data_IF_052363738048
#
_entry.id   IF_052363738048
#
_cell.length_a   1.000
_cell.length_b   1.000
_cell.length_c   1.000
_cell.angle_alpha   90.00
_cell.angle_beta   90.00
_cell.angle_gamma   90.00
#
_symmetry.space_group_name_H-M   'P 1'
#
loop_
_entity.id
_entity.type
_entity.pdbx_description
1 polymer ?
#
# COMPACT_ATOMS: atom_id res chain seq x y z
N UNK A 1 13.65 -5.49 -36.08
CA UNK A 1 13.36 -5.23 -34.44
C UNK A 1 13.60 -6.51 -33.85
N UNK A 2 14.19 -6.68 -32.86
CA UNK A 2 14.35 -8.11 -32.08
C UNK A 2 12.86 -8.54 -31.37
N UNK A 3 11.57 -7.92 -31.13
CA UNK A 3 10.65 -8.23 -30.92
C UNK A 3 9.43 -6.73 -31.46
N UNK A 4 8.09 -7.25 -31.26
CA UNK A 4 7.30 -6.45 -31.47
C UNK A 4 6.26 -6.30 -30.35
N UNK A 5 5.66 -4.72 -30.31
CA UNK A 5 4.95 -4.40 -29.24
C UNK A 5 3.43 -5.05 -29.96
N UNK A 6 2.39 -5.60 -28.75
CA UNK A 6 1.65 -5.87 -28.83
C UNK A 6 0.55 -5.11 -28.54
N UNK A 7 -0.90 -5.93 -27.77
CA UNK A 7 -1.77 -5.18 -26.88
C UNK A 7 -1.19 -4.55 -25.55
N UNK A 8 -2.20 -3.23 -25.32
CA UNK A 8 -1.47 -2.57 -24.00
C UNK A 8 -2.38 -3.71 -22.54
N UNK A 9 -1.22 -4.31 -21.91
CA UNK A 9 -1.21 -4.54 -20.40
C UNK A 9 -1.78 -3.88 -19.22
N UNK A 10 -1.54 -2.81 -19.24
CA UNK A 10 -1.59 -1.39 -18.25
C UNK A 10 -0.68 -0.59 -18.55
N UNK A 11 -1.61 0.58 -17.56
CA UNK A 11 -1.32 1.68 -17.73
C UNK A 11 -0.82 2.56 -16.48
N UNK A 12 0.19 2.66 -16.37
CA UNK A 12 0.96 3.93 -15.15
C UNK A 12 1.09 5.22 -15.51
N UNK A 13 1.21 6.19 -14.59
CA UNK A 13 1.74 7.91 -14.60
C UNK A 13 2.82 7.82 -15.04
N UNK A 14 3.51 6.81 -15.44
CA UNK A 14 5.43 6.71 -15.37
C UNK A 14 5.55 6.17 -16.88
N UNK A 15 4.53 5.21 -17.19
CA UNK A 15 4.81 4.41 -17.98
C UNK A 15 3.50 3.53 -18.56
N UNK A 16 4.18 2.74 -20.03
CA UNK A 16 2.58 2.33 -20.21
C UNK A 16 3.49 0.69 -20.22
N UNK A 17 2.60 -0.53 -20.22
CA UNK A 17 2.62 -1.89 -20.08
C UNK A 17 2.31 -2.73 -21.89
N UNK A 18 2.87 -3.22 -22.54
CA UNK A 18 2.73 -4.05 -23.30
C UNK A 18 2.70 -5.24 -23.15
N UNK A 19 2.33 -6.09 -23.84
CA UNK A 19 2.55 -7.42 -24.05
C UNK A 19 3.36 -7.16 -25.81
N UNK A 20 4.10 -8.33 -26.05
CA UNK A 20 5.43 -8.63 -27.10
C UNK A 20 5.92 -9.71 -26.88
N UNK A 21 5.95 -9.71 -28.48
CA UNK A 21 6.49 -10.84 -29.01
C UNK A 21 7.55 -10.73 -29.42
N UNK A 22 8.71 -12.04 -29.36
CA UNK A 22 9.95 -11.86 -29.89
C UNK A 22 9.87 -12.46 -31.67
N UNK A 23 10.32 -11.53 -32.81
CA UNK A 23 10.07 -11.49 -34.18
C UNK A 23 11.09 -12.27 -34.56
N UNK A 24 12.66 -12.17 -34.20
CA UNK A 24 13.19 -13.04 -35.05
C UNK A 24 14.70 -12.88 -33.99
N UNK A 25 14.49 -14.31 -33.67
CA UNK A 25 15.61 -15.26 -32.10
C UNK A 25 17.04 -14.89 -32.97
N UNK A 26 17.42 -14.19 -32.22
CA UNK A 26 19.29 -13.76 -32.50
C UNK A 26 19.55 -15.04 -31.75
N UNK A 27 20.88 -15.73 -32.02
CA UNK A 27 21.03 -17.18 -31.64
C UNK A 27 21.91 -16.84 -30.15
N UNK A 28 22.12 -15.93 -29.87
CA UNK A 28 22.65 -15.33 -28.88
C UNK A 28 21.71 -14.87 -27.10
N UNK A 29 20.27 -14.56 -28.12
CA UNK A 29 19.58 -13.85 -27.14
C UNK A 29 18.40 -14.66 -26.34
N UNK A 30 18.64 -15.04 -25.28
CA UNK A 30 17.64 -15.55 -24.09
C UNK A 30 16.47 -15.26 -24.11
N UNK A 31 15.79 -14.56 -25.15
CA UNK A 31 14.28 -13.76 -24.54
C UNK A 31 13.32 -14.75 -25.25
N UNK A 32 12.13 -14.61 -23.78
CA UNK A 32 11.30 -15.91 -24.35
C UNK A 32 10.09 -15.50 -25.25
N UNK A 33 9.01 -16.36 -26.09
CA UNK A 33 8.56 -15.68 -27.03
C UNK A 33 7.71 -15.09 -27.15
N UNK A 34 7.08 -14.68 -25.17
CA UNK A 34 6.28 -13.88 -24.92
C UNK A 34 6.87 -13.13 -23.87
N UNK A 35 7.18 -11.75 -23.92
CA UNK A 35 7.43 -10.88 -22.48
C UNK A 35 6.61 -9.69 -22.29
N UNK A 36 6.47 -9.16 -20.89
CA UNK A 36 5.81 -7.63 -20.89
C UNK A 36 6.98 -6.74 -21.09
N UNK A 37 6.56 -5.41 -21.93
CA UNK A 37 7.21 -4.35 -22.14
C UNK A 37 6.92 -3.08 -21.69
N UNK A 38 7.94 -2.66 -20.46
CA UNK A 38 7.48 -1.60 -19.73
C UNK A 38 8.13 -0.47 -20.92
N UNK A 39 7.25 0.57 -21.12
CA UNK A 39 7.83 1.78 -22.39
C UNK A 39 7.34 3.00 -21.37
N UNK A 40 8.83 4.26 -22.09
CA UNK A 40 8.46 5.49 -21.40
C UNK A 40 8.95 6.34 -22.82
N UNK A 41 8.40 7.29 -22.91
CA UNK A 41 9.70 8.23 -24.07
C UNK A 41 11.00 8.58 -23.21
N UNK A 42 12.23 8.73 -23.95
CA UNK A 42 13.23 8.86 -23.57
C UNK A 42 13.70 9.93 -22.50
N UNK A 43 13.15 10.94 -22.67
CA UNK A 43 13.12 12.58 -22.17
C UNK A 43 12.40 12.28 -20.87
N UNK A 44 11.36 11.07 -20.26
CA UNK A 44 11.11 10.32 -19.15
C UNK A 44 11.54 9.56 -18.80
N UNK A 45 12.32 8.72 -19.16
CA UNK A 45 12.69 7.63 -18.86
C UNK A 45 13.50 7.17 -17.22
N UNK A 46 13.81 8.46 -16.74
CA UNK A 46 15.06 8.41 -15.55
C UNK A 46 14.54 7.60 -14.54
N UNK A 47 13.00 7.33 -14.48
CA UNK A 47 12.37 6.54 -12.98
C UNK A 47 12.43 5.13 -13.47
N UNK A 48 12.29 4.56 -14.65
CA UNK A 48 11.79 3.45 -15.63
C UNK A 48 13.62 3.14 -15.75
N UNK A 49 14.57 3.53 -15.83
CA UNK A 49 15.75 3.18 -15.86
C UNK A 49 16.68 2.62 -14.35
N UNK A 50 16.11 3.69 -13.57
CA UNK A 50 16.49 3.39 -12.15
C UNK A 50 15.40 1.75 -11.49
N UNK A 51 14.34 1.94 -12.26
CA UNK A 51 13.87 0.52 -11.79
C UNK A 51 14.39 -0.61 -12.73
N UNK A 52 14.71 -0.50 -13.47
CA UNK A 52 15.53 -1.72 -14.47
C UNK A 52 17.05 -2.02 -13.56
N UNK A 53 17.84 -1.34 -13.38
CA UNK A 53 18.91 -1.08 -11.99
C UNK A 53 18.48 -1.73 -11.28
N UNK A 54 17.54 -1.82 -10.09
CA UNK A 54 16.45 -2.64 -9.57
C UNK A 54 16.46 -3.93 -9.23
N UNK A 55 16.03 -4.18 -10.76
CA UNK A 55 15.41 -5.29 -11.09
C UNK A 55 16.53 -5.88 -11.57
N UNK A 56 17.71 -5.57 -12.53
CA UNK A 56 18.39 -6.03 -12.25
C UNK A 56 19.49 -6.83 -11.41
N UNK A 57 19.56 -5.82 -10.46
CA UNK A 57 20.22 -6.28 -8.94
C UNK A 57 19.28 -7.35 -8.44
N UNK A 58 18.49 -7.34 -8.75
CA UNK A 58 17.13 -8.30 -7.58
C UNK A 58 17.07 -9.67 -8.78
N UNK A 59 17.53 -9.95 -9.84
CA UNK A 59 17.37 -11.27 -10.80
C UNK A 59 17.31 -12.39 -10.13
N UNK A 60 18.31 -12.90 -9.24
CA UNK A 60 18.40 -14.00 -8.73
C UNK A 60 17.30 -13.96 -7.73
N UNK A 61 16.10 -13.66 -7.13
CA UNK A 61 14.91 -13.85 -6.27
C UNK A 61 14.00 -14.19 -7.39
N UNK A 62 13.59 -15.54 -7.33
CA UNK A 62 12.64 -15.85 -8.07
C UNK A 62 10.89 -15.57 -7.74
N UNK A 63 11.16 -14.75 -6.48
CA UNK A 63 9.61 -14.14 -6.00
C UNK A 63 9.78 -12.72 -6.34
N UNK A 64 10.54 -12.13 -7.52
CA UNK A 64 10.36 -10.66 -8.15
C UNK A 64 10.32 -11.19 -9.72
N UNK A 65 9.80 -10.34 -10.55
CA UNK A 65 9.37 -9.97 -11.80
C UNK A 65 10.43 -9.97 -12.27
N UNK A 66 11.11 -10.86 -13.29
CA UNK A 66 12.43 -10.87 -14.03
C UNK A 66 12.65 -10.21 -15.01
N UNK A 67 13.38 -8.99 -14.99
CA UNK A 67 14.17 -8.36 -16.01
C UNK A 67 15.23 -9.12 -16.97
N UNK A 68 14.78 -8.79 -18.32
CA UNK A 68 15.77 -9.23 -19.14
C UNK A 68 16.35 -8.24 -20.06
N UNK A 69 16.46 -6.91 -19.64
CA UNK A 69 17.09 -6.12 -20.08
C UNK A 69 16.52 -4.80 -20.71
N UNK A 70 17.21 -4.03 -21.19
CA UNK A 70 16.49 -2.20 -21.48
C UNK A 70 17.19 -2.27 -23.39
N UNK A 71 15.85 -1.63 -24.14
CA UNK A 71 16.09 -1.52 -25.14
C UNK A 71 15.91 -0.15 -25.67
N UNK A 72 16.48 0.50 -26.22
CA UNK A 72 16.24 1.74 -26.95
C UNK A 72 15.22 1.53 -28.28
N UNK A 73 14.43 2.10 -28.42
CA UNK A 73 13.26 2.06 -29.76
C UNK A 73 13.09 3.34 -30.48
N UNK A 74 12.83 3.62 -31.73
CA UNK A 74 12.29 4.87 -32.54
C UNK A 74 11.30 4.15 -33.09
N UNK A 75 10.59 5.20 -32.80
CA UNK A 75 8.56 5.08 -33.11
C UNK A 75 8.87 5.47 -34.75
N UNK A 76 7.59 5.49 -35.67
CA UNK A 76 7.79 5.78 -37.24
C UNK A 76 8.03 7.90 -36.97
N UNK A 77 7.40 7.95 -36.00
CA UNK A 77 7.65 9.90 -36.12
C UNK A 77 8.89 9.82 -35.34
N UNK A 78 9.58 9.38 -35.28
CA UNK A 78 11.01 9.67 -35.07
C UNK A 78 11.19 9.91 -33.26
N UNK A 79 10.39 9.38 -32.69
CA UNK A 79 10.33 9.98 -31.15
C UNK A 79 11.09 8.36 -30.47
N UNK A 80 11.95 8.80 -29.54
CA UNK A 80 12.82 7.65 -29.02
C UNK A 80 11.94 7.03 -27.78
N UNK A 81 12.57 6.01 -27.15
CA UNK A 81 11.52 5.18 -26.11
C UNK A 81 12.35 4.48 -25.91
N UNK A 82 12.13 4.11 -24.39
CA UNK A 82 12.76 3.40 -23.18
C UNK A 82 12.13 2.93 -22.78
N UNK A 83 12.65 0.97 -23.08
CA UNK A 83 11.89 0.11 -22.91
C UNK A 83 12.87 -0.83 -21.84
N UNK A 84 11.91 -1.48 -20.76
CA UNK A 84 12.26 -2.56 -20.24
C UNK A 84 11.56 -3.87 -20.43
N UNK A 85 12.30 -4.49 -20.85
CA UNK A 85 11.44 -6.41 -21.05
C UNK A 85 11.59 -7.19 -19.91
N UNK A 86 10.26 -7.78 -19.70
CA UNK A 86 9.94 -8.17 -18.42
C UNK A 86 9.17 -9.12 -18.48
N UNK A 87 9.43 -10.41 -17.65
CA UNK A 87 9.12 -11.57 -17.81
C UNK A 87 6.99 -11.29 -17.69
N UNK A 88 6.35 -11.82 -18.41
CA UNK A 88 5.09 -12.00 -18.93
C UNK A 88 4.06 -12.52 -17.83
N UNK A 89 3.44 -11.97 -16.87
CA UNK A 89 2.63 -12.83 -15.82
C UNK A 89 1.35 -12.83 -16.61
N UNK A 90 1.47 -14.58 -17.00
CA UNK A 90 -0.59 -14.73 -18.07
C UNK A 90 -1.27 -14.99 -17.30
N UNK A 91 -0.46 -15.31 -15.74
CA UNK A 91 -1.67 -15.16 -14.65
C UNK A 91 -2.57 -13.49 -14.38
N UNK A 92 -2.08 -12.82 -14.61
CA UNK A 92 -2.77 -11.49 -14.60
C UNK A 92 -1.75 -10.94 -13.14
N UNK A 93 -2.70 -10.16 -12.63
CA UNK A 93 -1.95 -9.44 -11.07
C UNK A 93 -3.26 -9.81 -10.12
N UNK A 94 -2.21 -10.23 -8.48
CA UNK A 94 -3.44 -10.55 -7.68
C UNK A 94 -4.98 -9.73 -7.99
N UNK A 95 -4.66 -8.56 -8.12
CA UNK A 95 -5.80 -7.95 -7.99
C UNK A 95 -6.77 -8.78 -8.76
N UNK A 96 -6.89 -8.86 -10.18
CA UNK A 96 -7.67 -9.79 -10.97
C UNK A 96 -8.01 -10.71 -10.68
N UNK A 97 -7.18 -11.38 -9.71
CA UNK A 97 -7.55 -12.72 -9.28
C UNK A 97 -8.61 -12.88 -8.38
N UNK A 98 -8.04 -11.60 -7.31
CA UNK A 98 -9.44 -10.97 -6.30
C UNK A 98 -10.60 -11.05 -6.49
N UNK A 99 -10.44 -10.09 -7.72
CA UNK A 99 -11.13 -9.63 -8.46
C UNK A 99 -12.60 -10.43 -9.61
N UNK A 100 -11.64 -12.04 -9.78
CA UNK A 100 -12.13 -12.82 -10.71
C UNK A 100 -12.98 -13.86 -9.72
N UNK A 101 -12.59 -13.95 -8.45
CA UNK A 101 -13.38 -14.51 -7.67
C UNK A 101 -14.36 -14.15 -6.99
N UNK A 102 -14.81 -12.48 -6.85
CA UNK A 102 -15.78 -12.19 -6.23
C UNK A 102 -16.25 -12.18 -5.03
N UNK A 103 -15.38 -13.03 -3.95
CA UNK A 103 -14.97 -12.83 -2.52
C UNK A 103 -13.32 -13.06 -2.01
N UNK A 104 -13.38 -12.88 -1.01
CA UNK A 104 -12.25 -13.32 -0.53
C UNK A 104 -11.87 -15.08 -1.05
N UNK A 105 -10.26 -14.88 -1.06
CA UNK A 105 -9.89 -16.13 -2.15
C UNK A 105 -9.71 -17.26 -0.92
N UNK A 106 -9.74 -18.71 -1.35
CA UNK A 106 -9.46 -19.98 -0.32
C UNK A 106 -8.24 -19.35 0.80
N UNK A 107 -8.28 -19.51 1.94
CA UNK A 107 -7.14 -19.35 2.73
C UNK A 107 -6.07 -20.36 2.51
N UNK A 108 -6.12 -21.54 2.09
CA UNK A 108 -4.74 -21.54 1.24
C UNK A 108 -4.14 -21.24 0.32
N UNK A 109 -4.73 -20.73 -1.04
CA UNK A 109 -4.44 -19.92 -2.12
C UNK A 109 -3.50 -18.36 -1.09
N UNK A 110 -4.09 -18.00 -0.12
CA UNK A 110 -3.76 -16.96 0.43
C UNK A 110 -2.50 -17.17 1.01
N UNK A 111 -2.67 -18.23 1.96
CA UNK A 111 -0.73 -18.50 2.09
C UNK A 111 -0.39 -18.84 1.29
N UNK A 112 0.05 -19.20 0.28
CA UNK A 112 0.86 -19.67 -0.73
C UNK A 112 0.93 -18.61 -1.23
N UNK A 113 0.45 -17.07 -1.94
CA UNK A 113 1.02 -16.12 -2.34
C UNK A 113 1.60 -15.24 -1.00
N UNK A 114 1.29 -14.89 -0.02
CA UNK A 114 2.10 -14.60 1.45
C UNK A 114 3.27 -15.18 1.23
N UNK A 115 3.17 -16.50 1.45
CA UNK A 115 4.85 -16.94 1.39
C UNK A 115 5.88 -16.75 0.47
N UNK A 116 5.27 -16.92 -1.30
CA UNK A 116 6.13 -16.21 -2.33
C UNK A 116 5.90 -14.71 -1.83
N UNK A 117 4.83 -13.40 -1.65
CA UNK A 117 5.53 -12.33 -1.44
C UNK A 117 6.04 -12.21 -0.13
N UNK A 118 6.36 -12.42 1.11
CA UNK A 118 7.51 -12.56 2.20
C UNK A 118 8.65 -12.85 1.54
N UNK A 119 8.74 -14.29 0.85
CA UNK A 119 10.43 -14.52 -0.01
C UNK A 119 11.18 -13.26 -0.51
N UNK A 120 9.74 -12.74 -1.31
CA UNK A 120 10.67 -11.42 -2.11
C UNK A 120 11.18 -10.46 -1.54
N UNK A 121 9.53 -9.74 -0.72
CA UNK A 121 10.19 -8.92 0.41
C UNK A 121 11.13 -9.02 1.28
N UNK A 122 11.59 -10.45 1.74
CA UNK A 122 12.70 -10.15 2.99
C UNK A 122 14.15 -10.15 1.90
N UNK A 123 14.05 -10.50 0.45
CA UNK A 123 15.37 -10.26 -0.34
C UNK A 123 15.29 -8.93 -0.79
N UNK A 124 14.71 -8.36 -0.94
CA UNK A 124 14.79 -6.87 -0.97
C UNK A 124 14.75 -5.75 0.03
N UNK A 125 14.33 -6.43 1.18
CA UNK A 125 14.82 -5.63 2.56
C UNK A 125 16.30 -5.98 3.20
N UNK A 126 17.16 -7.02 2.60
CA UNK A 126 18.06 -7.73 3.04
C UNK A 126 19.30 -6.86 2.02
N UNK A 127 19.00 -6.56 0.40
CA UNK A 127 19.44 -5.79 -0.15
C UNK A 127 19.28 -4.51 0.11
N UNK A 128 19.29 -3.55 1.31
CA UNK A 128 18.79 -2.44 1.78
C UNK A 128 17.53 -1.81 0.85
N UNK A 129 17.04 -2.31 0.78
CA UNK A 129 15.58 -1.44 -0.13
C UNK A 129 14.53 -1.48 0.38
N UNK A 130 13.73 -0.50 -0.07
CA UNK A 130 12.09 -0.91 0.44
C UNK A 130 11.64 -0.48 -0.96
N UNK A 131 10.08 -1.01 -0.86
CA UNK A 131 9.51 -1.47 -1.87
C UNK A 131 8.45 -0.01 -2.11
N UNK A 132 7.76 0.70 -1.22
CA UNK A 132 6.94 1.26 -0.91
C UNK A 132 5.81 1.71 -2.22
N UNK A 133 5.56 0.27 -2.26
CA UNK A 133 3.82 0.31 -2.86
C UNK A 133 3.62 -0.97 -2.97
N UNK A 134 3.46 -2.19 -2.06
CA UNK A 134 3.18 -3.68 -2.08
C UNK A 134 1.81 -3.33 -2.26
N UNK A 135 1.59 -3.93 -3.24
CA UNK A 135 -0.60 -4.26 -2.90
C UNK A 135 -1.00 -5.35 -4.25
N UNK A 136 -2.19 -5.52 -4.13
CA UNK A 136 -1.92 -6.50 -4.99
C UNK A 136 -2.24 -6.64 -6.33
N UNK A 137 -2.59 -5.05 -7.21
CA UNK A 137 -2.01 -4.51 -8.62
C UNK A 137 -0.58 -5.13 -8.67
N UNK A 138 0.83 -4.64 -7.86
CA UNK A 138 1.75 -5.01 -8.07
C UNK A 138 2.45 -6.20 -7.68
N UNK A 139 1.84 -7.44 -7.70
CA UNK A 139 1.85 -8.51 -6.86
C UNK A 139 1.51 -9.50 -8.21
N UNK A 140 2.65 -10.41 -9.44
CA UNK A 140 1.62 -11.04 -10.25
C UNK A 140 1.95 -12.35 -10.30
N UNK A 141 1.11 -12.84 -11.03
CA UNK A 141 1.27 -14.28 -11.11
C UNK A 141 1.24 -15.38 -12.25
N UNK A 142 2.91 -15.44 -11.83
CA UNK A 142 3.49 -16.06 -13.34
C UNK A 142 3.09 -17.66 -13.08
N UNK A 143 2.69 -17.87 -14.45
CA UNK A 143 2.20 -19.70 -14.32
C UNK A 143 3.86 -20.48 -14.67
N UNK A 144 3.66 -21.35 -13.44
CA UNK A 144 5.16 -22.25 -13.86
C UNK A 144 4.39 -22.80 -15.17
N UNK A 145 5.18 -23.15 -16.02
CA UNK A 145 5.55 -23.97 -16.94
C UNK A 145 6.54 -25.06 -16.80
N UNK A 146 5.65 -26.09 -16.23
CA UNK A 146 6.55 -27.19 -16.30
C UNK A 146 6.76 -27.99 -17.49
N UNK A 147 7.61 -27.71 -17.95
CA UNK A 147 8.57 -27.85 -18.80
C UNK A 147 9.76 -29.03 -19.16
N UNK A 148 9.37 -29.77 -17.79
CA UNK A 148 9.90 -31.27 -17.20
C UNK A 148 9.20 -32.06 -16.79
N UNK A 149 7.75 -31.53 -16.44
CA UNK A 149 6.82 -32.60 -15.80
C UNK A 149 6.06 -33.29 -17.28
N UNK A 150 6.82 -34.28 -17.48
CA UNK A 150 6.68 -35.30 -18.55
C UNK A 150 5.26 -36.14 -17.48
N UNK A 151 4.00 -35.73 -16.88
CA UNK A 151 3.43 -36.56 -16.35
C UNK A 151 2.92 -38.03 -16.94
N UNK A 152 3.92 -38.89 -16.82
CA UNK A 152 3.75 -40.20 -17.14
C UNK A 152 2.71 -40.85 -17.15
N UNK A 153 1.26 -40.07 -16.82
CA UNK A 153 -0.22 -41.23 -16.47
C UNK A 153 -1.62 -39.72 -16.74
N UNK A 154 -0.97 -39.39 -17.82
CA UNK A 154 -2.04 -38.60 -18.14
C UNK A 154 -3.38 -37.91 -17.87
N UNK A 155 -3.26 -38.17 -16.59
CA UNK A 155 -4.14 -37.28 -15.50
C UNK A 155 -4.06 -35.73 -15.62
N UNK A 156 -4.97 -35.03 -16.11
CA UNK A 156 -5.61 -34.31 -16.14
C UNK A 156 -5.07 -32.66 -15.63
N UNK A 157 -5.00 -32.04 -16.58
CA UNK A 157 -4.54 -30.47 -16.71
C UNK A 157 -4.06 -30.13 -15.33
N UNK A 158 -2.96 -30.17 -14.26
CA UNK A 158 -2.60 -30.12 -13.44
C UNK A 158 -3.08 -28.67 -12.75
N UNK A 159 -4.03 -28.52 -11.67
CA UNK A 159 -4.24 -27.39 -10.97
C UNK A 159 -2.42 -26.29 -11.39
N UNK A 160 -2.94 -25.73 -11.88
CA UNK A 160 -1.45 -24.52 -12.62
C UNK A 160 -1.21 -23.90 -11.53
N UNK A 161 -0.12 -24.15 -10.98
CA UNK A 161 -0.01 -23.25 -9.77
C UNK A 161 0.86 -22.11 -10.05
N UNK A 162 0.19 -20.99 -9.76
CA UNK A 162 1.36 -19.98 -10.09
C UNK A 162 2.02 -18.89 -9.52
N UNK A 163 3.15 -18.72 -9.47
CA UNK A 163 3.85 -18.10 -8.48
C UNK A 163 3.47 -16.90 -8.34
N UNK A 164 3.09 -16.12 -7.08
CA UNK A 164 3.07 -14.63 -6.78
C UNK A 164 4.85 -14.29 -6.84
N UNK A 165 5.10 -12.90 -7.55
CA UNK A 165 6.24 -12.36 -7.81
C UNK A 165 5.88 -10.69 -7.57
N UNK A 166 6.74 -10.00 -6.96
CA UNK A 166 7.07 -8.85 -6.65
C UNK A 166 7.28 -8.15 -7.94
N UNK A 167 6.19 -7.14 -8.46
CA UNK A 167 6.84 -6.31 -9.58
C UNK A 167 6.73 -4.74 -9.20
N UNK A 168 6.88 -3.83 -10.13
CA UNK A 168 6.84 -2.49 -10.24
C UNK A 168 8.02 -1.66 -9.03
N UNK A 169 9.08 -1.22 -9.30
CA UNK A 169 9.63 -0.86 -8.11
C UNK A 169 10.11 0.62 -8.74
N UNK A 170 9.58 1.64 -9.26
CA UNK A 170 9.33 2.65 -9.80
C UNK A 170 9.30 3.71 -8.93
N UNK A 171 8.53 3.03 -7.28
CA UNK A 171 8.43 3.94 -6.05
C UNK A 171 9.45 3.39 -5.11
N UNK A 172 10.30 2.39 -5.03
CA UNK A 172 11.09 1.62 -4.32
C UNK A 172 12.61 2.62 -4.06
N UNK A 173 13.52 2.88 -2.76
CA UNK A 173 14.28 3.47 -2.32
C UNK A 173 15.07 3.06 -1.61
N UNK A 174 16.37 3.11 -1.17
CA UNK A 174 17.53 2.20 -0.26
C UNK A 174 16.94 2.97 1.09
N UNK A 175 16.88 1.95 1.98
CA UNK A 175 16.23 1.96 3.39
C UNK A 175 16.89 2.70 4.33
N UNK A 176 16.99 4.00 5.11
CA UNK A 176 17.73 5.16 6.01
C UNK A 176 17.99 5.90 5.03
N UNK A 177 17.71 6.30 3.59
CA UNK A 177 17.97 7.45 2.85
C UNK A 177 16.87 8.14 2.94
N UNK A 178 16.56 9.52 3.54
CA UNK A 178 15.47 10.12 3.29
C UNK A 178 15.15 10.84 2.30
N UNK A 179 14.32 11.05 1.66
CA UNK A 179 13.72 11.63 0.72
C UNK A 179 14.16 13.01 0.27
N UNK A 180 15.04 13.44 -0.61
CA UNK A 180 15.12 15.19 -1.01
C UNK A 180 13.67 15.69 -0.94
N UNK A 181 13.85 16.19 -0.42
CA UNK A 181 12.74 17.01 -0.06
C UNK A 181 12.65 18.23 -1.46
N UNK A 182 11.77 18.29 -2.51
CA UNK A 182 11.74 19.77 -3.14
C UNK A 182 10.93 20.46 -2.49
N UNK A 183 11.81 21.88 -2.74
CA UNK A 183 10.98 22.82 -2.14
C UNK A 183 9.27 22.49 -2.18
N UNK A 184 8.90 23.08 -0.72
CA UNK A 184 7.66 23.25 -0.85
C UNK A 184 6.59 21.72 -1.16
N UNK A 185 7.09 20.77 -1.27
CA UNK A 185 5.51 19.61 -1.37
C UNK A 185 5.49 18.29 -0.27
N UNK A 186 4.76 18.00 0.72
CA UNK A 186 5.16 16.65 1.16
C UNK A 186 5.03 15.84 -0.09
N UNK A 187 5.97 14.39 -0.19
CA UNK A 187 6.12 13.32 -1.44
C UNK A 187 5.46 12.43 -0.52
N UNK A 188 4.17 12.22 -0.37
CA UNK A 188 3.43 10.72 -0.39
C UNK A 188 3.88 9.83 -1.40
N UNK A 189 4.31 8.12 -1.39
CA UNK A 189 4.56 7.58 -1.79
C UNK A 189 3.31 6.57 -1.67
N UNK A 190 3.30 5.60 -2.88
CA UNK A 190 2.52 4.48 -2.61
C UNK A 190 1.14 5.18 -2.82
N UNK A 191 0.10 3.60 -2.83
CA UNK A 191 -1.40 3.68 -3.19
C UNK A 191 -2.02 4.18 -1.53
N UNK A 192 -2.89 4.83 -1.49
CA UNK A 192 -2.85 5.37 -0.50
C UNK A 192 -3.65 4.41 0.73
N UNK A 193 -4.46 3.85 0.24
CA UNK A 193 -5.34 2.12 1.17
C UNK A 193 -4.52 1.71 1.72
N UNK A 194 -3.28 1.64 0.94
CA UNK A 194 -1.59 0.67 1.28
C UNK A 194 -0.83 1.41 2.69
N UNK A 195 -0.88 2.66 2.34
CA UNK A 195 0.39 3.46 3.31
C UNK A 195 0.63 2.81 4.55
N UNK A 196 1.48 2.91 5.01
CA UNK A 196 1.64 2.88 6.56
C UNK A 196 1.25 4.32 7.68
N UNK A 197 1.03 4.26 9.18
CA UNK A 197 0.57 5.63 9.82
C UNK A 197 1.96 6.71 9.13
N UNK A 198 3.20 6.05 9.63
CA UNK A 198 4.61 6.62 9.71
C UNK A 198 5.04 6.66 8.12
N UNK A 199 4.21 6.45 7.02
CA UNK A 199 4.69 7.19 5.68
C UNK A 199 3.77 8.19 5.64
N UNK A 200 2.34 8.15 6.62
CA UNK A 200 2.10 9.47 6.00
C UNK A 200 2.22 10.53 7.10
N UNK A 201 2.48 10.45 8.81
CA UNK A 201 2.97 11.40 9.19
C UNK A 201 4.29 11.95 9.41
N UNK A 202 5.43 11.00 8.85
CA UNK A 202 6.78 11.44 8.92
C UNK A 202 7.51 10.95 7.84
N UNK A 203 6.81 11.08 6.30
CA UNK A 203 7.54 10.26 5.46
C UNK A 203 8.51 9.06 5.37
N UNK A 204 8.37 8.87 6.60
CA UNK A 204 8.91 7.38 6.68
C UNK A 204 8.68 6.65 6.26
N UNK A 205 10.08 5.89 5.12
CA UNK A 205 9.61 4.75 4.06
C UNK A 205 10.56 3.29 4.70
N UNK A 206 10.44 3.07 5.58
CA UNK A 206 11.33 2.13 5.77
C UNK A 206 10.76 0.61 6.08
N UNK A 207 11.58 -0.87 6.04
CA UNK A 207 11.01 -1.55 5.63
C UNK A 207 9.43 -2.22 6.29
N UNK A 208 9.89 -1.68 7.51
CA UNK A 208 8.52 -2.02 8.12
C UNK A 208 6.96 -1.35 7.31
N UNK A 209 7.33 -0.54 7.19
CA UNK A 209 5.88 0.34 5.78
C UNK A 209 5.42 -0.89 5.15
N UNK A 210 6.54 -1.61 4.01
CA UNK A 210 6.57 -2.33 3.37
C UNK A 210 5.02 -3.93 3.94
N UNK A 211 5.50 -4.19 5.19
CA UNK A 211 5.08 -5.06 6.33
C UNK A 211 3.61 -5.00 6.53
N UNK A 212 3.65 -3.32 6.53
CA UNK A 212 1.91 -2.97 6.63
C UNK A 212 1.15 -2.83 5.10
N UNK A 213 1.65 -2.80 4.51
CA UNK A 213 1.30 -2.88 3.24
C UNK A 213 0.92 -4.14 2.93
N UNK A 214 1.73 -5.67 3.11
CA UNK A 214 1.51 -6.72 2.84
C UNK A 214 0.23 -7.04 4.01
N UNK A 215 -0.06 -7.11 5.56
CA UNK A 215 -1.06 -6.83 6.09
C UNK A 215 -2.11 -6.41 5.32
N UNK A 216 -2.05 -5.08 4.73
CA UNK A 216 -3.65 -4.81 4.21
C UNK A 216 -3.75 -5.51 2.77
N UNK A 217 -3.04 -6.38 2.06
CA UNK A 217 -2.88 -6.91 0.76
C UNK A 217 -3.43 -8.54 1.39
N UNK A 218 -2.87 -9.45 2.17
CA UNK A 218 -3.40 -9.75 3.06
C UNK A 218 -4.97 -10.21 3.53
N UNK A 219 -5.39 -9.06 4.36
CA UNK A 219 -6.69 -8.80 4.63
C UNK A 219 -7.83 -8.26 3.48
N UNK A 220 -7.00 -7.95 2.12
CA UNK A 220 -7.46 -7.98 0.89
C UNK A 220 -8.10 -9.24 0.20
N UNK A 221 -6.74 -9.88 0.02
CA UNK A 221 -6.75 -11.70 -0.17
C UNK A 221 -8.28 -12.49 0.57
N UNK A 222 -8.13 -12.29 1.95
CA UNK A 222 -8.92 -12.97 2.94
C UNK A 222 -10.37 -12.45 2.33
N UNK A 223 -10.48 -11.28 2.16
CA UNK A 223 -12.22 -10.86 2.07
C UNK A 223 -12.55 -10.12 1.30
N UNK A 224 -11.77 -9.90 -0.20
CA UNK A 224 -12.21 -9.65 -1.16
C UNK A 224 -12.27 -8.07 -1.02
N UNK A 225 -12.03 -7.56 -0.12
CA UNK A 225 -12.64 -6.07 0.15
C UNK A 225 -11.20 -4.93 -0.18
N UNK A 226 -11.43 -4.03 0.02
CA UNK A 226 -10.58 -2.91 -0.04
C UNK A 226 -10.40 -2.72 1.86
N UNK A 227 -8.93 -2.53 1.96
CA UNK A 227 -8.42 -2.81 3.80
C UNK A 227 -9.20 -1.92 4.42
N UNK A 228 -9.69 -0.57 3.75
CA UNK A 228 -10.79 0.91 4.77
C UNK A 228 -11.65 0.80 3.79
N UNK A 229 -12.56 0.70 4.87
CA UNK A 229 -14.00 0.83 4.60
C UNK A 229 -13.92 2.39 3.97
N UNK A 230 -14.83 2.48 2.90
CA UNK A 230 -14.52 3.90 2.07
C UNK A 230 -16.22 4.12 1.29
N UNK A 231 -17.09 5.00 1.45
CA UNK A 231 -18.16 4.86 0.92
C UNK A 231 -17.53 5.96 -0.72
N UNK A 232 -18.46 5.48 -1.86
CA UNK A 232 -18.47 6.18 -2.81
C UNK A 232 -18.39 7.66 -3.05
N UNK A 233 -17.34 8.30 -3.75
CA UNK A 233 -16.48 9.86 -3.69
C UNK A 233 -15.54 10.09 -2.21
N UNK A 234 -15.48 9.26 -1.32
CA UNK A 234 -14.81 9.83 -0.42
C UNK A 234 -13.41 9.94 -0.81
N UNK A 235 -12.75 11.65 -0.44
CA UNK A 235 -11.56 12.06 -1.14
C UNK A 235 -10.34 11.12 -0.47
N UNK A 236 -9.40 11.19 -1.39
CA UNK A 236 -8.02 10.65 -0.49
C UNK A 236 -7.58 11.11 0.79
N UNK A 237 -7.63 12.41 0.33
CA UNK A 237 -7.07 12.86 1.85
C UNK A 237 -7.51 12.52 3.08
N UNK A 238 -9.25 12.41 3.09
CA UNK A 238 -9.82 11.68 4.32
C UNK A 238 -9.55 10.48 4.92
N UNK A 239 -8.95 9.52 3.76
CA UNK A 239 -8.47 7.93 4.10
C UNK A 239 -6.93 8.49 4.72
N UNK A 240 -6.21 9.53 3.81
CA UNK A 240 -4.61 10.07 4.63
C UNK A 240 -5.00 10.50 6.22
N UNK A 241 -5.58 10.72 6.49
CA UNK A 241 -6.43 11.55 7.60
C UNK A 241 -6.53 10.31 8.90
N UNK A 242 -7.86 9.46 8.04
CA UNK A 242 -7.82 8.48 8.98
C UNK A 242 -6.51 7.19 9.33
N UNK A 243 -5.32 7.32 8.57
CA UNK A 243 -4.67 6.30 8.90
C UNK A 243 -3.79 6.82 9.44
N UNK A 244 -3.37 8.01 8.63
CA UNK A 244 -1.91 8.79 9.91
C UNK A 244 -3.13 9.55 11.01
N UNK A 245 -3.29 10.12 11.15
CA UNK A 245 -3.72 10.38 12.75
C UNK A 245 -4.99 10.54 13.56
N UNK A 246 -5.67 8.91 12.89
CA UNK A 246 -6.13 8.15 14.06
C UNK A 246 -5.59 6.96 14.79
N UNK A 247 -6.47 6.67 15.62
CA UNK A 247 -5.77 5.39 16.31
C UNK A 247 -6.50 3.97 15.41
N UNK A 248 -7.24 4.07 14.49
CA UNK A 248 -7.82 2.96 13.67
C UNK A 248 -6.55 1.99 13.17
N UNK A 249 -6.95 0.86 12.75
CA UNK A 249 -6.52 0.03 11.80
C UNK A 249 -7.34 -0.23 11.22
N UNK A 250 -6.89 -1.45 9.77
CA UNK A 250 -7.65 -2.16 8.88
C UNK A 250 -9.10 -3.02 9.75
N UNK A 251 -10.20 -3.27 9.38
CA UNK A 251 -11.19 -3.87 10.51
C UNK A 251 -10.85 -5.47 9.54
N UNK A 252 -10.15 -6.46 10.46
CA UNK A 252 -10.03 -7.54 10.39
C UNK A 252 -11.72 -8.42 10.94
N UNK A 253 -12.52 -8.77 9.83
CA UNK A 253 -13.37 -9.53 10.48
C UNK A 253 -13.76 -10.69 11.04
N UNK A 254 -14.52 -11.01 11.83
CA UNK A 254 -14.87 -12.38 12.10
C UNK A 254 -15.24 -13.71 11.84
N UNK A 255 -14.48 -14.42 11.70
CA UNK A 255 -14.67 -15.91 10.99
C UNK A 255 -13.51 -16.09 10.42
N UNK A 256 -12.17 -15.16 10.10
CA UNK A 256 -11.21 -16.19 9.94
C UNK A 256 -10.27 -16.95 10.63
N UNK A 257 -8.93 -17.82 10.36
CA UNK A 257 -8.50 -18.58 10.82
C UNK A 257 -8.04 -17.75 12.26
N UNK A 258 -7.68 -18.43 12.97
CA UNK A 258 -6.99 -17.74 14.49
C UNK A 258 -5.73 -17.26 13.87
N UNK A 259 -5.26 -18.23 12.87
CA UNK A 259 -3.94 -18.09 12.38
C UNK A 259 -3.81 -16.67 11.41
N UNK A 260 -5.27 -16.99 10.48
CA UNK A 260 -5.09 -15.67 9.84
C UNK A 260 -5.14 -14.22 10.49
N UNK A 261 -5.78 -14.48 11.37
CA UNK A 261 -6.28 -13.42 12.43
C UNK A 261 -4.60 -12.68 12.70
N UNK A 262 -4.39 -13.74 13.58
CA UNK A 262 -2.72 -13.84 14.61
C UNK A 262 -1.47 -12.85 13.25
N UNK A 263 -1.60 -13.43 12.24
CA UNK A 263 -0.78 -12.67 11.32
C UNK A 263 -1.21 -11.08 10.54
N UNK A 264 -2.36 -10.96 11.07
CA UNK A 264 -2.43 -9.51 10.31
C UNK A 264 -2.61 -9.09 11.69
N UNK A 265 -2.82 -9.19 12.85
CA UNK A 265 -2.14 -8.82 13.74
C UNK A 265 -0.70 -8.51 14.49
N UNK A 266 0.06 -9.74 13.95
CA UNK A 266 1.99 -8.93 13.66
C UNK A 266 1.71 -7.54 12.38
N UNK A 267 1.01 -7.48 11.30
CA UNK A 267 1.33 -6.65 10.39
C UNK A 267 1.31 -5.47 10.58
N UNK A 268 -0.48 -5.42 11.08
CA UNK A 268 -1.52 -3.80 11.35
C UNK A 268 -0.79 -3.44 12.42
N UNK A 269 0.05 -3.18 12.96
CA UNK A 269 0.61 -3.00 14.30
C UNK A 269 1.07 -1.43 13.92
N UNK A 270 0.19 -0.11 14.57
CA UNK A 270 0.76 1.20 14.54
C UNK A 270 2.28 1.98 14.51
N UNK A 271 2.63 1.22 15.31
CA UNK A 271 4.16 1.29 15.58
C UNK A 271 4.69 0.63 15.03
N UNK A 272 5.45 1.03 14.23
CA UNK A 272 6.44 0.29 12.94
C UNK A 272 8.09 -0.55 13.89
N UNK A 273 7.80 -0.02 14.99
CA UNK A 273 9.18 -0.80 15.58
C UNK A 273 8.53 -1.72 15.99
N UNK A 274 7.12 -2.36 16.66
CA UNK A 274 6.44 -3.09 17.11
C UNK A 274 5.93 -4.01 15.98
N UNK A 275 6.29 -3.64 14.93
CA UNK A 275 5.55 -4.88 13.70
C UNK A 275 6.71 -5.81 13.32
N UNK A 276 6.46 -7.06 12.95
CA UNK A 276 6.61 -8.12 12.58
C UNK A 276 7.96 -7.65 11.41
N UNK A 277 9.06 -8.57 11.07
CA UNK A 277 9.64 -8.25 10.24
C UNK A 277 9.32 -9.03 8.78
N UNK A 278 9.70 -9.18 7.30
CA UNK A 278 9.60 -10.50 6.37
C UNK A 278 10.15 -11.65 7.02
N UNK A 279 11.12 -11.37 7.21
CA UNK A 279 11.88 -12.80 8.32
C UNK A 279 11.08 -13.71 9.06
N UNK A 280 10.73 -12.67 9.84
CA UNK A 280 9.93 -13.26 11.32
C UNK A 280 8.33 -13.82 10.70
N UNK A 281 7.91 -13.08 9.74
CA UNK A 281 6.35 -13.74 9.41
C UNK A 281 6.21 -14.84 8.67
N UNK A 282 7.66 -15.19 7.73
CA UNK A 282 7.93 -16.35 6.88
C UNK A 282 7.91 -17.38 8.40
N UNK A 283 8.46 -17.31 9.60
CA UNK A 283 8.54 -18.35 10.33
C UNK A 283 6.71 -18.26 11.14
N UNK A 284 5.67 -17.73 10.37
CA UNK A 284 4.65 -17.13 11.08
C UNK A 284 3.60 -18.96 11.00
N UNK A 285 3.07 -19.09 11.64
CA UNK A 285 2.19 -20.65 11.59
C UNK A 285 1.21 -19.98 9.92
N UNK A 286 0.68 -19.43 10.01
CA UNK A 286 0.01 -19.09 8.85
C UNK A 286 0.38 -19.02 7.24
N UNK A 287 1.88 -18.81 7.84
CA UNK A 287 2.75 -19.14 6.39
C UNK A 287 3.64 -20.43 6.02
N UNK A 288 4.13 -21.40 7.49
CA UNK A 288 4.98 -22.25 7.30
C UNK A 288 4.09 -23.47 7.17
N UNK A 289 2.84 -23.50 7.33
CA UNK A 289 1.80 -24.53 7.48
C UNK A 289 1.51 -25.06 6.13
N UNK A 290 1.63 -23.91 4.83
CA UNK A 290 1.40 -23.84 3.38
C UNK A 290 1.58 -24.99 2.74
N UNK A 291 2.63 -25.77 3.22
CA UNK A 291 3.13 -26.80 2.53
C UNK A 291 2.02 -28.17 2.77
N UNK A 292 1.86 -27.89 4.38
CA UNK A 292 1.05 -29.46 4.53
C UNK A 292 -0.52 -29.61 4.26
N UNK A 293 -1.41 -28.02 4.14
CA UNK A 293 -2.44 -28.17 3.95
C UNK A 293 -2.58 -28.49 2.35
N UNK A 294 -1.90 -28.69 1.46
CA UNK A 294 -1.82 -29.01 -0.22
C UNK A 294 -2.25 -30.62 -0.09
N UNK A 295 -1.71 -31.59 0.84
CA UNK A 295 -1.78 -32.83 0.82
C UNK A 295 -3.31 -33.28 0.67
N UNK A 296 -4.28 -32.08 2.07
CA UNK A 296 -5.51 -32.81 2.37
C UNK A 296 -6.46 -32.04 0.92
N UNK A 297 -6.32 -31.45 0.41
CA UNK A 297 -7.00 -30.38 -0.63
C UNK A 297 -7.01 -31.14 -2.04
N UNK A 298 -5.82 -31.95 -1.86
CA UNK A 298 -5.92 -33.31 -3.23
C UNK A 298 -7.01 -34.14 -3.29
N UNK A 299 -7.83 -34.24 -2.23
CA UNK A 299 -9.09 -35.27 -2.13
C UNK A 299 -10.55 -34.26 -2.39
N UNK A 300 -10.16 -33.04 -2.79
CA UNK A 300 -11.52 -32.55 -3.14
C UNK A 300 -12.09 -32.02 -4.65
N UNK A 301 -12.86 -32.59 -4.91
CA UNK A 301 -12.81 -32.21 -6.69
C UNK A 301 -13.67 -30.46 -6.71
N UNK A 302 -13.22 -29.73 -7.33
CA UNK A 302 -13.40 -27.83 -7.57
C UNK A 302 -13.66 -28.11 -8.84
N UNK A 303 -15.06 -27.13 -9.01
CA UNK A 303 -15.31 -26.72 -10.45
C UNK A 303 -15.86 -25.52 -10.99
N UNK A 304 -14.42 -25.41 -11.77
CA UNK A 304 -14.31 -23.86 -12.40
C UNK A 304 -15.04 -23.02 -13.03
N UNK A 305 -16.01 -22.33 -12.77
CA UNK A 305 -16.33 -21.04 -13.40
C UNK A 305 -15.60 -20.44 -15.08
N UNK A 306 -16.58 -20.70 -16.25
CA UNK A 306 -16.02 -20.02 -17.47
C UNK A 306 -15.18 -18.27 -17.12
N UNK A 307 -14.34 -18.01 -17.92
CA UNK A 307 -14.05 -16.72 -18.27
C UNK A 307 -14.73 -15.42 -18.72
N UNK A 308 -14.60 -14.30 -17.83
CA UNK A 308 -15.55 -12.82 -17.80
C UNK A 308 -14.41 -11.98 -18.88
N UNK A 309 -14.97 -11.21 -19.78
CA UNK A 309 -14.70 -10.34 -20.81
C UNK A 309 -13.77 -8.83 -19.95
N UNK A 310 -12.91 -8.70 -20.23
CA UNK A 310 -12.19 -7.58 -19.34
C UNK A 310 -13.53 -6.08 -19.53
N UNK A 311 -13.69 -5.29 -19.18
CA UNK A 311 -13.94 -3.68 -18.40
C UNK A 311 -12.82 -2.59 -18.33
N UNK A 312 -13.19 -2.11 -18.84
CA UNK A 312 -11.62 -0.67 -19.10
C UNK A 312 -11.44 0.23 -17.91
N UNK A 313 -10.41 -0.62 -16.97
CA UNK A 313 -10.06 0.19 -15.69
C UNK A 313 -9.78 1.91 -15.60
N UNK A 314 -10.05 2.45 -14.26
CA UNK A 314 -9.96 4.04 -13.82
C UNK A 314 -9.06 3.99 -12.68
N UNK A 315 -7.90 3.48 -12.84
CA UNK A 315 -6.75 3.38 -12.01
C UNK A 315 -5.98 4.44 -12.23
N UNK A 316 -6.58 5.65 -11.45
CA UNK A 316 -6.32 7.23 -10.65
C UNK A 316 -5.11 7.14 -10.61
N UNK A 317 -3.71 6.77 -11.42
CA UNK A 317 -2.15 7.38 -10.96
C UNK A 317 -2.26 8.95 -11.36
N UNK A 318 -2.26 9.62 -10.68
CA UNK A 318 -1.70 11.22 -10.85
C UNK A 318 -0.57 11.24 -9.90
N UNK A 319 0.04 12.01 -9.82
CA UNK A 319 1.32 12.77 -9.19
C UNK A 319 -0.01 13.93 -8.90
N UNK A 320 -0.53 13.87 -7.68
CA UNK A 320 -1.35 14.69 -7.21
C UNK A 320 -0.54 16.17 -7.26
N UNK A 321 -0.82 17.31 -8.17
CA UNK A 321 -0.64 18.71 -7.30
C UNK A 321 -2.16 19.16 -6.57
N UNK A 322 -2.08 19.17 -4.93
CA UNK A 322 -3.24 19.57 -4.60
C UNK A 322 -3.93 21.27 -5.21
N UNK A 323 -4.90 20.52 -5.27
CA UNK A 323 -5.61 22.41 -5.67
C UNK A 323 -5.54 23.04 -4.20
N UNK A 324 -5.07 24.76 -4.88
CA UNK A 324 -5.33 25.83 -3.75
C UNK A 324 -6.56 25.53 -2.99
N UNK A 325 -6.45 25.77 -2.04
CA UNK A 325 -7.58 25.93 -0.68
C UNK A 325 -8.46 27.00 -1.39
N UNK A 326 -9.49 26.92 -2.47
CA UNK A 326 -10.95 27.60 -2.36
C UNK A 326 -11.90 26.58 -2.40
N UNK A 327 -13.03 26.91 -1.84
CA UNK A 327 -14.29 26.02 -1.78
C UNK A 327 -14.46 24.65 -1.12
N UNK A 328 -14.92 24.95 -0.16
CA UNK A 328 -15.61 23.85 0.68
C UNK A 328 -16.26 24.47 1.78
N UNK A 329 -16.89 25.43 2.03
CA UNK A 329 -18.04 25.83 3.08
C UNK A 329 -19.17 26.11 2.54
N UNK A 330 -20.07 25.17 2.11
CA UNK A 330 -21.97 24.92 2.31
C UNK A 330 -22.50 23.73 2.05
N UNK A 331 -22.86 22.89 3.15
CA UNK A 331 -23.62 22.28 3.09
C UNK A 331 -23.51 21.73 4.27
N UNK A 332 -23.59 21.72 5.37
CA UNK A 332 -23.81 21.55 6.93
C UNK A 332 -24.49 22.53 7.71
N UNK A 333 -25.72 23.24 6.76
CA UNK A 333 -26.68 24.20 7.66
C UNK A 333 -27.76 24.23 7.49
N UNK A 334 -28.52 23.54 7.44
CA UNK A 334 -29.98 23.12 7.66
C UNK A 334 -30.55 22.48 8.41
N UNK A 335 -31.98 22.64 8.66
CA UNK A 335 -32.53 21.93 10.35
C UNK A 335 -31.52 21.91 11.74
N UNK A 336 -31.68 22.94 12.48
CA UNK A 336 -32.73 24.12 12.38
C UNK A 336 -33.22 23.74 14.08
N UNK A 337 -33.39 24.79 14.71
CA UNK A 337 -33.75 25.31 15.61
C UNK A 337 -32.87 25.12 16.97
N UNK A 338 -32.61 25.81 17.94
CA UNK A 338 -33.67 26.52 18.59
C UNK A 338 -32.30 27.54 20.14
N UNK A 339 -32.46 28.64 19.77
CA UNK A 339 -31.94 29.94 20.44
C UNK A 339 -32.17 29.58 22.29
N UNK A 340 -30.86 29.99 23.18
CA UNK A 340 -31.38 30.95 23.66
C UNK A 340 -30.17 31.83 24.51
N UNK A 341 -29.57 32.60 24.60
CA UNK A 341 -29.21 33.17 25.88
C UNK A 341 -29.32 33.48 26.62
N UNK A 342 -28.52 33.18 28.00
CA UNK A 342 -28.75 34.46 29.61
C UNK A 342 -27.63 34.70 30.28
N UNK A 343 -27.56 35.99 30.11
CA UNK A 343 -26.23 36.77 30.64
C UNK A 343 -26.35 36.72 31.82
N UNK A 344 -25.83 36.43 32.83
CA UNK A 344 -25.49 37.12 34.64
C UNK A 344 -24.37 37.48 34.60
N UNK A 345 -24.24 38.74 34.77
CA UNK A 345 -23.45 39.75 35.90
C UNK A 345 -23.19 39.22 36.97
N UNK A 346 -21.85 39.38 37.52
CA UNK A 346 -21.42 39.37 39.08
C UNK A 346 -22.17 40.51 39.99
N UNK A 347 -21.89 40.07 41.10
CA UNK A 347 -22.08 40.86 42.16
C UNK A 347 -21.28 39.96 43.73
N UNK A 348 -20.89 41.07 44.10
CA UNK A 348 -19.59 41.02 45.47
C UNK A 348 -20.37 40.64 46.67
N UNK A 349 -19.95 39.83 47.47
CA UNK A 349 -19.68 40.07 48.74
C UNK A 349 -19.27 38.95 49.61
N UNK A 350 -18.85 38.85 50.57
CA UNK A 350 -18.57 38.67 51.96
C UNK A 350 -17.70 37.07 51.83
N UNK A 351 -16.90 37.42 52.74
CA UNK A 351 -15.59 36.15 53.64
C UNK A 351 -16.20 35.49 54.49
N UNK A 352 -16.11 34.24 54.53
CA UNK A 352 -15.29 33.54 55.66
C UNK A 352 -14.89 31.97 55.34
N UNK A 353 -13.95 31.51 56.36
CA UNK A 353 -13.57 30.34 56.42
C UNK A 353 -13.74 28.70 56.41
N UNK A 354 -12.98 28.10 55.61
CA UNK A 354 -12.24 27.01 56.68
C UNK A 354 -11.82 25.97 55.34
N UNK A 355 -10.39 25.71 55.52
CA UNK A 355 -9.43 24.92 55.11
C UNK A 355 -9.96 23.32 56.03
N UNK A 356 -9.90 22.17 55.04
CA UNK A 356 -9.69 21.22 55.33
C UNK A 356 -9.98 19.97 54.24
N UNK A 357 -8.91 19.91 53.31
CA UNK A 357 -8.97 18.81 52.11
C UNK A 357 -8.39 18.84 50.86
N UNK A 358 -7.29 20.02 51.04
CA UNK A 358 -6.31 20.33 49.99
C UNK A 358 -5.05 19.74 49.79
N UNK A 359 -5.03 19.31 50.32
CA UNK A 359 -3.24 18.24 50.28
C UNK A 359 -3.36 16.76 49.50
N UNK A 360 -4.72 16.07 49.32
CA UNK A 360 -4.70 14.90 48.32
C UNK A 360 -5.19 15.00 46.90
N UNK A 361 -5.79 16.13 46.44
CA UNK A 361 -6.35 16.73 45.39
C UNK A 361 -5.02 17.28 44.58
N UNK A 362 -3.74 17.88 45.09
CA UNK A 362 -2.91 18.24 43.99
C UNK A 362 -2.12 17.23 44.01
N UNK A 363 -1.62 16.25 44.07
CA UNK A 363 -0.77 14.71 43.68
C UNK A 363 -1.67 14.41 42.53
N UNK A 364 -2.93 14.34 42.76
CA UNK A 364 -3.63 13.60 41.26
C UNK A 364 -3.43 14.98 40.00
N UNK A 365 -3.63 15.99 40.74
CA UNK A 365 -3.64 17.14 39.35
C UNK A 365 -2.47 17.50 38.55
N UNK A 366 -1.53 17.25 39.38
CA UNK A 366 -0.02 17.08 38.62
C UNK A 366 -0.05 16.16 37.55
N UNK A 367 -0.68 14.72 38.36
CA UNK A 367 -0.48 13.75 36.98
C UNK A 367 -1.17 13.80 36.38
N UNK A 368 -2.66 14.01 36.37
CA UNK A 368 -3.01 14.31 35.35
C UNK A 368 -2.75 15.61 34.24
N UNK A 369 -2.40 16.71 34.81
CA UNK A 369 -1.61 17.96 33.76
C UNK A 369 -0.07 17.07 33.41
N UNK A 370 0.55 16.46 33.99
CA UNK A 370 1.93 15.29 33.37
C UNK A 370 1.49 14.65 31.91
N UNK A 371 0.13 13.77 32.46
CA UNK A 371 -0.47 13.69 31.46
C UNK A 371 -0.84 13.91 29.82
N UNK A 372 -1.61 15.15 30.60
CA UNK A 372 -2.02 16.06 29.74
C UNK A 372 -0.66 16.64 28.81
N UNK A 373 0.13 17.15 29.53
CA UNK A 373 0.94 17.75 28.60
C UNK A 373 1.58 16.31 27.63
N UNK A 374 1.44 15.28 28.04
CA UNK A 374 2.46 14.04 27.13
C UNK A 374 0.90 14.05 26.17
N UNK A 375 -0.29 14.16 26.34
CA UNK A 375 -0.68 13.74 25.19
C UNK A 375 -0.79 15.25 23.97
N UNK A 376 -0.86 16.63 25.03
CA UNK A 376 -0.50 17.32 24.47
C UNK A 376 0.61 17.73 23.96
N UNK A 377 1.65 17.72 24.21
CA UNK A 377 2.88 17.29 23.06
C UNK A 377 3.00 16.30 21.94
N UNK A 378 2.05 15.18 22.00
CA UNK A 378 1.83 14.41 21.05
C UNK A 378 0.83 15.05 19.82
N UNK A 379 0.34 16.13 20.58
CA UNK A 379 -0.81 16.43 19.91
C UNK A 379 -0.50 17.79 18.97
N UNK A 380 0.35 18.02 19.50
CA UNK A 380 0.94 19.51 18.91
C UNK A 380 2.27 19.51 17.69
N UNK A 381 2.50 18.20 18.27
CA UNK A 381 3.23 17.37 17.02
C UNK A 381 2.62 17.01 15.67
N UNK A 382 1.28 16.62 15.94
CA UNK A 382 0.72 16.20 15.18
C UNK A 382 -0.40 17.73 14.08
N UNK A 383 -0.50 18.24 14.96
CA UNK A 383 -1.22 19.50 14.89
C UNK A 383 -0.15 20.29 13.78
N UNK A 384 1.12 20.31 13.87
CA UNK A 384 2.48 21.25 13.19
C UNK A 384 2.77 20.43 11.55
N UNK A 385 2.19 19.11 11.69
CA UNK A 385 2.57 18.57 10.88
C UNK A 385 1.04 18.64 9.65
N UNK A 386 0.45 18.87 10.69
CA UNK A 386 -1.21 19.59 9.69
C UNK A 386 -0.95 20.50 9.34
N UNK A 387 -0.09 21.42 9.55
CA UNK A 387 0.74 22.63 9.23
C UNK A 387 1.17 22.88 8.04
N UNK A 388 1.70 21.67 8.54
CA UNK A 388 2.91 22.05 7.20
C UNK A 388 2.59 21.31 6.08
N UNK A 389 1.17 20.21 6.04
CA UNK A 389 0.59 19.83 4.74
C UNK A 389 -0.21 20.50 4.21
N UNK A 390 -1.16 21.31 4.97
CA UNK A 390 -1.87 22.45 4.43
C UNK A 390 -1.76 23.99 4.16
N UNK A 391 -0.56 24.14 4.54
CA UNK A 391 -0.39 25.63 4.81
C UNK A 391 -0.59 26.33 6.23
N UNK A 392 -1.00 26.11 6.73
CA UNK A 392 -1.72 26.23 8.27
C UNK A 392 -0.54 27.58 8.88
N UNK A 393 -0.12 28.58 9.33
CA UNK A 393 0.73 29.36 9.44
C UNK A 393 0.87 29.64 11.27
N UNK A 394 -0.72 29.38 11.38
CA UNK A 394 -0.89 29.56 13.40
C UNK A 394 -2.21 28.80 13.68
N UNK A 395 -1.88 27.56 14.59
CA UNK A 395 -3.10 27.49 15.34
C UNK A 395 -2.97 27.89 16.79
N UNK A 396 -4.32 28.54 17.49
CA UNK A 396 -3.81 28.99 18.55
C UNK A 396 -5.04 28.35 19.36
N UNK A 397 -4.88 27.99 20.29
CA UNK A 397 -5.73 27.20 21.19
C UNK A 397 -6.94 28.24 22.03
N UNK A 398 -8.04 27.73 21.77
CA UNK A 398 -8.98 28.43 22.22
C UNK A 398 -9.34 27.40 23.40
N UNK A 399 -8.96 27.12 24.40
CA UNK A 399 -9.00 26.39 25.76
C UNK A 399 -9.76 24.58 25.82
N UNK A 400 -9.64 24.25 26.71
CA UNK A 400 -9.23 22.87 26.81
C UNK A 400 -10.31 21.95 25.97
N UNK A 401 -11.34 22.13 25.01
CA UNK A 401 -12.27 21.29 24.67
C UNK A 401 -12.19 21.85 23.11
N UNK A 402 -11.89 22.60 22.51
CA UNK A 402 -12.06 23.60 20.85
C UNK A 402 -10.49 23.71 20.29
N UNK A 403 -10.10 23.15 19.34
CA UNK A 403 -9.12 23.61 18.39
C UNK A 403 -9.77 24.28 17.06
N UNK A 404 -9.46 25.86 17.04
CA UNK A 404 -10.00 26.49 16.05
C UNK A 404 -8.68 26.84 15.00
N UNK A 405 -8.80 26.63 13.99
CA UNK A 405 -7.91 26.51 12.37
C UNK A 405 -8.34 27.51 12.24
N UNK A 406 -7.20 28.99 12.21
CA UNK A 406 -7.24 29.65 11.04
C UNK A 406 -6.47 29.37 10.16
N UNK A 407 -6.95 29.90 8.65
CA UNK A 407 -6.21 29.93 8.01
C UNK A 407 -6.54 31.36 6.91
N UNK A 408 -5.35 31.70 7.49
CA UNK A 408 -5.52 32.87 6.28
C UNK A 408 -4.46 33.09 5.22
N UNK A 409 -5.68 33.90 4.20
CA UNK A 409 -5.52 33.60 2.70
C UNK A 409 -4.03 33.68 1.78
#
# INVERSE_FOLDING_TARGET
>A
MMWRRGEILGNGGSAMVYLAAVVSPTSNDLLPSLMAVKSAPFYKSRCLAKEERLLSDFADCPHIIRCFGEHLTIEEDGEQWYNILLEYAAGGSLADRIQSFGRGLPESEVRRFTKSLLMGLSYIHKKGYVHCDIKPHNILLVEENDDFSMSLNGKRKRFQESTAKIADFGLAKRAGKKLKAKENKPRLRGTALYMAPESILREEYEPHADIWAVGCTVLQMLTGKEPWKRNKGTEVATILFRIGFSEKVPEIPSGLSKEAEDFLNKCLVRDPKSRWTADMLLGHPFVSAANESIEEEKNRVVVLPKAAKPIPDSSFQSSFSLPKPYLLMSRLASDGLVSHSCVATRHSDGIDSEDFDEFHACKRQKRMEEDAEQVLSGTSYRLDALGQYWGIKRISEITNSNIAIEIFN
#
